data_IF_154122076106
#
_entry.id   IF_154122076106
#
_cell.length_a   1.000
_cell.length_b   1.000
_cell.length_c   1.000
_cell.angle_alpha   90.00
_cell.angle_beta   90.00
_cell.angle_gamma   90.00
#
_symmetry.space_group_name_H-M   'P 1'
#
loop_
_entity.id
_entity.type
_entity.pdbx_description
1 polymer ?
#
# COMPACT_ATOMS: atom_id res chain seq x y z
N UNK A 1 -0.51 -41.54 -12.55
CA UNK A 1 -0.11 -39.68 -12.69
C UNK A 1 -0.23 -39.02 -10.94
N UNK A 2 0.82 -38.51 -10.66
CA UNK A 2 0.88 -37.52 -9.73
C UNK A 2 -0.35 -36.04 -10.07
N UNK A 3 -1.28 -36.13 -9.56
CA UNK A 3 -2.38 -35.22 -9.47
C UNK A 3 -1.80 -33.61 -9.93
N UNK A 4 -0.63 -33.25 -9.15
CA UNK A 4 -0.35 -32.14 -9.36
C UNK A 4 1.50 -31.96 -10.02
N UNK A 5 2.12 -31.49 -10.57
CA UNK A 5 3.13 -31.36 -10.42
C UNK A 5 4.34 -30.69 -9.16
N UNK A 6 4.66 -31.09 -8.51
CA UNK A 6 5.23 -31.07 -6.95
C UNK A 6 7.18 -30.91 -6.80
N UNK A 7 7.21 -29.89 -6.37
CA UNK A 7 8.61 -29.45 -6.28
C UNK A 7 8.82 -28.40 -4.74
N UNK A 8 10.05 -29.04 -3.97
CA UNK A 8 10.91 -30.23 -4.48
C UNK A 8 9.94 -31.23 -4.34
N UNK A 9 10.84 -32.33 -4.64
CA UNK A 9 10.09 -34.10 -4.37
C UNK A 9 10.40 -34.05 -2.81
N UNK A 10 8.89 -33.50 -2.25
CA UNK A 10 8.97 -33.72 -0.94
C UNK A 10 7.88 -33.90 -0.77
N UNK A 11 7.03 -34.37 0.28
CA UNK A 11 5.45 -34.86 0.55
C UNK A 11 4.33 -33.09 0.83
N UNK A 12 3.72 -32.59 0.12
CA UNK A 12 3.04 -31.08 0.55
C UNK A 12 2.37 -31.26 1.67
N UNK A 13 2.47 -30.32 2.04
CA UNK A 13 1.75 -30.38 3.72
C UNK A 13 -0.08 -30.38 3.39
N UNK A 14 -0.93 -30.73 4.29
CA UNK A 14 -1.80 -31.38 4.10
C UNK A 14 -2.78 -30.27 3.65
N UNK A 15 -2.52 -29.01 4.21
CA UNK A 15 -3.30 -27.57 4.12
C UNK A 15 -3.32 -27.12 2.28
N UNK A 16 -1.95 -27.30 1.88
CA UNK A 16 -1.64 -27.06 0.30
C UNK A 16 -2.15 -28.33 -0.16
N UNK A 17 -2.25 -29.30 0.01
CA UNK A 17 -2.90 -30.61 -0.41
C UNK A 17 -4.88 -29.83 -0.70
N UNK A 18 -5.20 -29.43 0.57
CA UNK A 18 -6.38 -29.87 0.60
C UNK A 18 -7.25 -28.48 -0.03
N UNK A 19 -6.06 -27.14 0.01
CA UNK A 19 -6.34 -26.12 -0.67
C UNK A 19 -6.46 -26.59 -2.18
N UNK A 20 -5.39 -27.20 -2.69
CA UNK A 20 -5.13 -27.05 -4.38
C UNK A 20 -6.63 -28.23 -4.36
N UNK A 21 -6.94 -29.25 -3.43
CA UNK A 21 -8.60 -29.68 -4.02
C UNK A 21 -9.91 -29.06 -3.89
N UNK A 22 -9.52 -28.02 -3.19
CA UNK A 22 -10.83 -26.85 -3.25
C UNK A 22 -10.77 -26.10 -4.55
N UNK A 23 -9.55 -25.72 -5.03
CA UNK A 23 -9.27 -24.90 -6.45
C UNK A 23 -10.50 -25.95 -7.21
N UNK A 24 -10.15 -27.42 -7.21
CA UNK A 24 -10.35 -27.81 -8.21
C UNK A 24 -12.04 -28.05 -8.05
N UNK A 25 -12.29 -28.36 -6.82
CA UNK A 25 -13.93 -28.39 -6.67
C UNK A 25 -14.85 -27.57 -6.90
N UNK A 26 -13.93 -26.19 -6.68
CA UNK A 26 -14.63 -24.42 -7.09
C UNK A 26 -14.57 -24.42 -8.83
N UNK A 27 -13.92 -25.32 -9.48
CA UNK A 27 -13.84 -25.44 -11.02
C UNK A 27 -12.31 -24.75 -11.81
N UNK A 28 -11.74 -24.43 -10.82
CA UNK A 28 -10.32 -24.25 -11.13
C UNK A 28 -9.73 -25.26 -11.51
N UNK A 29 -7.82 -25.28 -11.29
CA UNK A 29 -7.11 -25.93 -11.78
C UNK A 29 -6.01 -25.65 -11.01
N UNK A 30 -5.50 -26.46 -10.33
CA UNK A 30 -3.93 -26.62 -9.60
C UNK A 30 -3.16 -27.10 -10.67
N UNK A 31 -2.31 -26.46 -11.33
CA UNK A 31 -1.30 -26.91 -11.72
C UNK A 31 0.21 -26.76 -11.58
N UNK A 32 0.90 -26.55 -9.87
CA UNK A 32 2.24 -27.20 -9.59
C UNK A 32 1.88 -26.68 -8.14
N UNK A 33 2.35 -27.44 -7.17
CA UNK A 33 2.67 -27.12 -5.83
C UNK A 33 4.27 -26.97 -5.46
N UNK A 34 4.89 -25.86 -4.83
CA UNK A 34 6.13 -25.29 -4.71
C UNK A 34 6.69 -25.02 -3.77
N UNK A 35 7.14 -24.96 -2.88
CA UNK A 35 8.16 -23.93 -1.68
C UNK A 35 9.26 -23.10 -2.81
N UNK A 36 8.29 -21.87 -1.76
CA UNK A 36 8.87 -20.81 -2.38
C UNK A 36 10.68 -20.96 -1.80
N UNK A 37 11.37 -20.06 -3.20
CA UNK A 37 12.94 -19.86 -2.63
C UNK A 37 13.81 -19.27 -1.52
N UNK A 38 13.19 -18.78 -0.18
CA UNK A 38 13.55 -17.84 0.65
C UNK A 38 13.42 -18.66 2.05
N UNK A 39 11.87 -19.17 2.14
CA UNK A 39 11.08 -19.25 3.17
C UNK A 39 10.79 -21.02 3.24
N UNK A 40 10.80 -21.65 2.03
CA UNK A 40 10.67 -22.92 1.87
C UNK A 40 9.05 -22.95 2.02
N UNK A 41 8.40 -22.12 2.30
CA UNK A 41 6.48 -22.45 2.52
C UNK A 41 6.22 -22.72 0.97
N UNK A 42 5.20 -23.79 1.38
CA UNK A 42 4.43 -23.99 0.55
C UNK A 42 3.49 -23.45 -0.75
N UNK A 43 3.26 -23.29 -1.61
CA UNK A 43 2.36 -22.59 -2.54
C UNK A 43 2.03 -23.39 -3.92
N UNK A 44 0.97 -22.73 -4.37
CA UNK A 44 0.57 -23.27 -5.45
C UNK A 44 0.08 -22.10 -6.85
N UNK A 45 0.74 -22.82 -7.89
CA UNK A 45 0.32 -22.14 -8.99
C UNK A 45 -1.08 -22.59 -9.95
N UNK A 46 -2.27 -21.73 -9.94
CA UNK A 46 -2.88 -22.28 -10.46
C UNK A 46 -3.98 -20.99 -11.23
N UNK A 47 -5.21 -22.04 -11.84
CA UNK A 47 -6.45 -21.06 -12.83
C UNK A 47 -7.33 -20.83 -11.35
N UNK A 48 -7.91 -19.71 -11.10
CA UNK A 48 -8.97 -19.63 -10.50
C UNK A 48 -10.06 -19.11 -11.46
N UNK A 49 -11.36 -19.80 -10.88
CA UNK A 49 -12.64 -18.84 -11.84
C UNK A 49 -12.28 -17.68 -11.38
N UNK A 50 -12.86 -17.00 -12.56
CA UNK A 50 -12.65 -15.31 -12.14
C UNK A 50 -14.17 -14.53 -11.24
N UNK A 51 -15.23 -15.55 -11.11
CA UNK A 51 -16.16 -15.17 -10.43
C UNK A 51 -16.51 -15.44 -8.94
N UNK A 52 -15.20 -15.89 -8.69
CA UNK A 52 -14.70 -16.57 -7.10
C UNK A 52 -13.77 -15.64 -6.62
N UNK A 53 -13.06 -14.52 -7.39
CA UNK A 53 -11.92 -14.02 -7.22
C UNK A 53 -12.17 -12.62 -6.82
N UNK A 54 -11.76 -12.23 -5.42
CA UNK A 54 -12.23 -10.75 -4.95
C UNK A 54 -10.95 -9.82 -4.98
N UNK A 55 -11.26 -8.17 -4.74
CA UNK A 55 -10.38 -7.19 -4.42
C UNK A 55 -10.33 -7.84 -2.36
N UNK A 56 -8.92 -8.02 -1.95
CA UNK A 56 -8.83 -7.78 -0.67
C UNK A 56 -9.53 -6.70 0.13
N UNK A 57 -10.46 -6.40 0.99
CA UNK A 57 -11.03 -5.55 1.82
C UNK A 57 -10.16 -4.45 2.09
N UNK A 58 -9.25 -4.25 2.19
CA UNK A 58 -8.36 -3.39 2.66
C UNK A 58 -7.10 -2.47 1.74
N UNK A 59 -7.38 -3.21 0.46
CA UNK A 59 -6.43 -2.82 -0.78
C UNK A 59 -6.70 -1.39 -1.10
N UNK A 60 -5.89 -1.06 -2.17
CA UNK A 60 -5.65 0.41 -2.46
C UNK A 60 -7.02 0.64 -3.48
N UNK A 61 -7.50 1.52 -3.59
CA UNK A 61 -8.46 1.92 -4.83
C UNK A 61 -7.89 1.87 -6.02
N UNK A 62 -8.83 1.26 -6.89
CA UNK A 62 -8.34 0.85 -8.27
C UNK A 62 -8.39 2.00 -8.66
N UNK A 63 -6.99 2.17 -9.56
CA UNK A 63 -7.01 3.44 -10.89
C UNK A 63 -7.50 3.13 -12.39
N UNK A 64 -9.29 3.96 -12.34
CA UNK A 64 -9.63 3.98 -14.11
C UNK A 64 -8.04 3.61 -14.95
N UNK A 65 -7.42 4.57 -14.95
CA UNK A 65 -6.67 5.26 -15.89
C UNK A 65 -5.34 3.79 -16.20
N UNK A 66 -5.56 3.35 -14.83
CA UNK A 66 -3.98 2.11 -15.02
C UNK A 66 -4.76 0.82 -15.45
N UNK A 67 -5.96 0.67 -14.97
CA UNK A 67 -7.13 -0.23 -15.61
C UNK A 67 -7.00 -0.82 -16.73
N UNK A 68 -7.10 0.67 -17.83
CA UNK A 68 -7.96 1.19 -19.12
C UNK A 68 -6.21 1.10 -20.14
N UNK A 69 -5.45 1.94 -19.65
CA UNK A 69 -3.71 1.55 -19.74
C UNK A 69 -3.63 -0.18 -20.06
N UNK A 70 -3.66 -0.83 -18.76
CA UNK A 70 -3.22 -2.09 -18.59
C UNK A 70 -4.29 -3.03 -19.47
N UNK A 71 -5.33 -3.08 -19.69
CA UNK A 71 -5.88 -3.23 -20.85
C UNK A 71 -5.96 -3.29 -21.87
N UNK A 72 -5.38 -2.24 -22.48
CA UNK A 72 -5.25 -1.92 -23.55
C UNK A 72 -3.93 -3.25 -24.15
N UNK A 73 -2.44 -2.45 -23.26
CA UNK A 73 -1.87 -3.10 -23.80
C UNK A 73 -1.82 -4.96 -23.84
N UNK A 74 -2.46 -5.45 -22.32
CA UNK A 74 -3.41 -7.06 -22.73
C UNK A 74 -3.70 -7.18 -24.15
N UNK A 75 -4.76 -6.42 -24.43
CA UNK A 75 -4.87 -6.49 -25.69
C UNK A 75 -4.51 -6.38 -27.11
N UNK A 76 -3.16 -5.78 -27.11
CA UNK A 76 -2.42 -4.98 -28.15
C UNK A 76 -1.43 -6.65 -28.28
N UNK A 77 -0.92 -7.12 -26.81
CA UNK A 77 0.12 -8.02 -26.93
C UNK A 77 -0.49 -9.86 -26.82
N UNK A 78 -1.95 -9.59 -26.94
CA UNK A 78 -2.46 -10.65 -26.81
C UNK A 78 -1.97 -11.75 -25.66
N UNK A 79 -1.48 -11.49 -24.38
CA UNK A 79 -1.07 -12.11 -23.47
C UNK A 79 -1.23 -11.95 -22.18
N UNK A 80 -1.73 -12.57 -21.42
CA UNK A 80 -1.19 -12.41 -19.61
C UNK A 80 -0.21 -12.79 -19.03
N UNK A 81 0.80 -12.39 -18.68
CA UNK A 81 2.01 -12.81 -18.19
C UNK A 81 2.05 -13.24 -16.57
N UNK A 82 1.86 -12.18 -15.87
CA UNK A 82 1.77 -12.18 -14.19
C UNK A 82 0.79 -12.81 -13.32
N UNK A 83 1.07 -13.66 -13.06
CA UNK A 83 0.04 -14.07 -12.21
C UNK A 83 -0.74 -13.08 -10.81
N UNK A 84 -1.62 -13.32 -10.23
CA UNK A 84 -2.02 -12.56 -9.19
C UNK A 84 -1.45 -13.37 -8.16
N UNK A 85 -1.29 -12.55 -6.57
CA UNK A 85 -1.33 -13.44 -5.41
C UNK A 85 -2.56 -13.64 -4.99
N UNK A 86 -2.68 -14.29 -4.33
CA UNK A 86 -4.38 -15.18 -3.70
C UNK A 86 -4.18 -15.85 -2.89
N UNK A 87 -5.03 -15.52 -1.87
CA UNK A 87 -5.54 -16.46 -0.65
C UNK A 87 -6.72 -16.83 -0.64
N UNK A 88 -7.22 -17.62 -0.16
CA UNK A 88 -8.60 -17.80 0.57
C UNK A 88 -9.49 -18.05 1.60
N UNK A 89 -9.77 -16.63 1.95
CA UNK A 89 -10.16 -16.52 3.46
C UNK A 89 -11.11 -17.28 3.69
N UNK A 90 -12.20 -17.75 2.70
CA UNK A 90 -13.07 -19.24 3.58
C UNK A 90 -13.28 -20.32 1.94
N UNK A 91 -13.45 -21.51 1.75
CA UNK A 91 -13.92 -22.30 1.29
C UNK A 91 -14.62 -21.49 -0.11
N UNK A 92 -14.09 -21.64 -1.20
CA UNK A 92 -15.14 -20.97 -2.52
C UNK A 92 -14.78 -19.70 -2.71
N UNK A 93 -14.20 -18.86 -1.72
CA UNK A 93 -13.62 -17.29 -2.10
C UNK A 93 -12.10 -17.15 -1.74
N UNK A 94 -11.63 -16.51 -2.90
CA UNK A 94 -10.51 -15.95 -3.03
C UNK A 94 -10.83 -14.64 -3.29
N UNK A 95 -9.44 -14.24 -2.14
CA UNK A 95 -9.00 -12.95 -2.24
C UNK A 95 -7.73 -12.76 -2.43
N UNK A 96 -7.99 -11.23 -3.75
CA UNK A 96 -6.01 -10.75 -4.30
C UNK A 96 -5.53 -9.69 -3.59
N UNK A 97 -4.64 -10.15 -2.64
CA UNK A 97 -4.02 -9.08 -1.98
C UNK A 97 -2.89 -8.32 -2.71
N UNK A 98 -2.70 -9.05 -4.31
CA UNK A 98 -1.86 -8.05 -4.97
C UNK A 98 -2.26 -9.06 -6.51
N UNK A 99 -2.73 -7.52 -7.24
CA UNK A 99 -2.90 -7.93 -8.64
C UNK A 99 -4.24 -7.33 -8.96
N UNK A 100 -5.00 -6.50 -8.28
CA UNK A 100 -6.28 -6.61 -8.53
C UNK A 100 -6.94 -5.37 -9.49
N UNK A 101 -5.92 -4.28 -10.13
CA UNK A 101 -5.75 -3.99 -11.63
C UNK A 101 -5.45 -5.48 -12.37
N UNK A 102 -4.74 -6.11 -12.50
CA UNK A 102 -5.03 -7.45 -13.25
C UNK A 102 -6.00 -8.09 -13.22
N UNK A 103 -6.67 -8.32 -11.95
CA UNK A 103 -7.77 -9.07 -12.29
C UNK A 103 -9.28 -8.12 -12.73
N UNK A 104 -9.31 -6.50 -12.43
CA UNK A 104 -9.98 -5.37 -12.94
C UNK A 104 -9.76 -6.04 -14.40
N UNK A 105 -8.60 -6.01 -15.17
CA UNK A 105 -8.74 -6.42 -16.80
C UNK A 105 -9.03 -7.42 -17.13
N UNK A 106 -9.05 -8.39 -16.27
CA UNK A 106 -9.26 -9.96 -16.89
C UNK A 106 -11.22 -9.90 -16.61
N UNK A 107 -11.69 -9.42 -15.53
CA UNK A 107 -13.28 -9.34 -15.38
C UNK A 107 -13.74 -8.33 -17.13
N UNK A 108 -12.73 -7.45 -17.34
CA UNK A 108 -13.26 -6.49 -18.41
C UNK A 108 -13.52 -7.08 -19.91
N UNK A 109 -11.83 -8.44 -19.77
CA UNK A 109 -11.91 -9.30 -21.00
C UNK A 109 -12.86 -9.78 -21.12
N UNK A 110 -13.74 -10.31 -20.10
CA UNK A 110 -14.51 -11.81 -20.08
C UNK A 110 -13.44 -12.80 -19.41
N UNK A 111 -12.65 -13.03 -19.55
CA UNK A 111 -12.22 -14.32 -19.15
C UNK A 111 -12.89 -15.36 -18.08
N UNK A 112 -12.58 -16.50 -18.55
CA UNK A 112 -13.15 -17.53 -17.44
C UNK A 112 -12.47 -17.67 -16.19
N UNK A 113 -11.03 -17.21 -16.55
CA UNK A 113 -9.93 -17.62 -15.49
C UNK A 113 -9.08 -16.97 -15.69
N UNK A 114 -8.07 -16.63 -14.56
CA UNK A 114 -7.32 -16.29 -13.66
C UNK A 114 -5.85 -16.80 -13.41
N UNK A 115 -4.45 -16.78 -13.82
CA UNK A 115 -3.35 -17.28 -13.41
C UNK A 115 -3.16 -16.58 -12.01
N UNK A 116 -3.20 -17.56 -10.62
CA UNK A 116 -2.47 -16.91 -9.69
C UNK A 116 -1.76 -17.91 -8.81
N UNK A 117 -0.97 -17.26 -7.92
CA UNK A 117 -0.24 -17.85 -6.90
C UNK A 117 -0.77 -17.92 -5.52
N UNK A 118 -1.24 -18.85 -5.10
CA UNK A 118 -2.67 -18.77 -3.91
C UNK A 118 -1.56 -19.57 -2.81
N UNK A 119 -1.74 -18.56 -1.55
CA UNK A 119 -0.56 -19.10 0.00
C UNK A 119 -1.70 -19.18 0.44
N UNK A 120 -1.34 -20.60 1.09
CA UNK A 120 -1.98 -21.41 2.09
C UNK A 120 -2.34 -20.55 3.50
N UNK A 121 -1.73 -19.68 3.93
CA UNK A 121 -1.42 -18.75 5.25
C UNK A 121 -2.07 -17.75 4.90
N UNK A 122 -3.02 -17.93 5.62
CA UNK A 122 -4.08 -16.10 5.58
C UNK A 122 -3.30 -15.03 6.37
N UNK A 123 -2.44 -15.45 7.07
CA UNK A 123 -1.71 -13.96 7.76
C UNK A 123 -0.98 -13.33 7.25
N UNK A 124 -0.37 -13.99 5.91
CA UNK A 124 0.30 -13.43 5.27
C UNK A 124 -0.18 -11.75 4.39
N UNK A 125 -1.43 -11.82 4.24
CA UNK A 125 -2.34 -11.12 3.28
C UNK A 125 -1.69 -9.64 3.55
N UNK A 126 -1.78 -9.24 4.99
CA UNK A 126 -0.70 -8.26 5.39
C UNK A 126 0.87 -7.67 4.56
N UNK A 127 1.61 -8.87 4.80
CA UNK A 127 3.07 -8.87 4.36
C UNK A 127 3.14 -8.92 2.87
N UNK A 128 1.81 -9.39 2.23
CA UNK A 128 1.96 -9.53 0.73
C UNK A 128 1.81 -8.21 0.20
N UNK A 129 1.30 -7.49 0.87
CA UNK A 129 0.84 -6.28 0.66
C UNK A 129 2.35 -5.59 0.45
N UNK A 130 2.92 -5.45 1.35
CA UNK A 130 4.50 -4.77 2.06
C UNK A 130 5.20 -5.53 0.91
N UNK A 131 4.96 -6.25 0.30
CA UNK A 131 6.18 -6.98 -1.26
C UNK A 131 5.71 -6.19 -2.14
N UNK A 132 5.07 -5.27 -2.40
CA UNK A 132 4.76 -4.46 -3.74
C UNK A 132 5.77 -3.45 -3.38
N UNK A 133 6.93 -3.71 -3.13
CA UNK A 133 8.29 -2.61 -3.22
C UNK A 133 8.33 -1.90 -4.79
N UNK A 134 8.01 -2.69 -5.57
CA UNK A 134 8.07 -1.98 -7.60
C UNK A 134 7.53 -0.78 -7.47
N UNK A 135 6.93 -0.29 -6.70
CA UNK A 135 5.96 0.99 -6.75
C UNK A 135 5.98 1.65 -5.89
N UNK A 136 7.38 2.45 -5.08
CA UNK A 136 7.65 3.11 -4.03
C UNK A 136 6.16 4.09 -4.06
N UNK A 137 5.14 3.83 -3.10
CA UNK A 137 4.01 5.02 -2.86
C UNK A 137 4.13 5.92 -3.05
N UNK A 138 3.25 6.91 -4.04
CA UNK A 138 3.77 7.83 -3.85
C UNK A 138 2.97 8.29 -2.48
N UNK A 139 3.93 9.76 -1.98
CA UNK A 139 3.74 10.69 -0.55
C UNK A 139 2.32 10.78 0.00
N UNK A 140 1.76 10.76 -1.28
CA UNK A 140 0.34 10.80 -0.57
C UNK A 140 -0.35 9.61 -0.39
N UNK A 141 -0.28 8.45 -1.21
CA UNK A 141 -1.02 7.08 -1.26
C UNK A 141 -0.33 6.13 0.10
N UNK A 142 0.96 6.69 0.44
CA UNK A 142 1.70 5.99 1.67
C UNK A 142 1.03 7.04 2.97
N UNK A 143 0.79 7.80 2.98
CA UNK A 143 0.36 8.87 3.87
C UNK A 143 -1.08 8.24 4.61
N UNK A 144 -1.72 7.78 3.15
CA UNK A 144 -3.20 7.80 3.21
C UNK A 144 -3.90 6.34 4.30
N UNK A 145 -2.53 5.33 3.57
CA UNK A 145 -2.44 3.66 3.97
C UNK A 145 -2.46 4.37 5.51
N UNK A 146 -1.15 4.64 5.98
CA UNK A 146 -0.71 4.80 7.41
C UNK A 146 -1.83 5.48 8.21
N UNK A 147 -2.33 6.26 7.92
CA UNK A 147 -3.85 7.18 8.90
C UNK A 147 -4.87 5.97 8.69
N UNK A 148 -5.09 5.39 7.71
CA UNK A 148 -5.82 4.65 7.58
C UNK A 148 -5.90 3.15 8.42
N UNK A 149 -4.77 2.77 8.59
CA UNK A 149 -3.79 1.91 9.55
C UNK A 149 -4.32 2.26 11.03
N UNK A 150 -3.49 3.28 11.36
CA UNK A 150 -3.86 4.30 12.32
C UNK A 150 -5.41 4.25 12.70
N UNK A 151 -6.31 4.66 12.21
CA UNK A 151 -7.67 5.06 12.52
C UNK A 151 -8.45 3.47 12.87
N UNK A 152 -7.75 2.42 12.02
CA UNK A 152 -8.08 0.93 12.47
C UNK A 152 -8.11 0.28 13.52
N UNK A 153 -6.19 0.78 14.26
CA UNK A 153 -5.90 0.37 15.55
C UNK A 153 -6.66 1.04 16.53
N UNK A 154 -6.92 2.45 16.14
CA UNK A 154 -8.06 3.23 17.05
C UNK A 154 -9.38 2.05 17.76
N UNK A 155 -9.88 1.30 16.79
CA UNK A 155 -10.86 0.45 17.28
C UNK A 155 -10.86 -0.60 17.66
N UNK A 156 -9.31 -1.11 18.09
CA UNK A 156 -9.14 -2.30 19.05
C UNK A 156 -9.23 -1.94 20.36
N UNK A 157 -9.51 -3.28 20.83
CA UNK A 157 -9.57 -3.43 22.20
C UNK A 157 -7.78 -2.74 23.00
N UNK A 158 -6.99 -3.55 22.45
CA UNK A 158 -5.32 -2.86 22.70
C UNK A 158 -5.21 -2.04 22.44
N UNK A 159 -4.76 -1.34 23.44
CA UNK A 159 -4.29 -0.09 23.58
C UNK A 159 -2.32 0.15 23.08
N UNK A 160 -2.14 0.38 21.83
CA UNK A 160 -1.01 0.33 21.40
C UNK A 160 -0.25 1.89 21.43
N UNK A 161 0.91 1.60 21.13
CA UNK A 161 1.54 3.09 20.84
C UNK A 161 2.17 3.06 19.96
N UNK A 162 2.09 4.73 19.49
CA UNK A 162 2.94 4.69 17.66
C UNK A 162 4.40 4.01 17.51
N UNK A 163 5.20 3.75 18.48
CA UNK A 163 6.37 2.81 18.30
C UNK A 163 6.20 1.82 18.53
N UNK A 164 5.06 1.25 18.81
CA UNK A 164 4.28 -0.18 18.76
C UNK A 164 4.63 -1.01 17.64
N UNK A 165 3.86 0.50 17.23
CA UNK A 165 3.71 0.44 15.38
C UNK A 165 4.72 0.72 14.58
N UNK A 166 5.96 1.21 14.73
CA UNK A 166 7.05 1.94 14.41
C UNK A 166 7.11 0.99 13.14
N UNK A 167 6.87 -0.32 12.93
CA UNK A 167 7.26 -0.93 11.38
C UNK A 167 6.48 -0.80 10.63
N UNK A 168 4.95 -0.90 10.60
CA UNK A 168 3.82 -0.71 10.02
C UNK A 168 3.52 0.96 9.74
N UNK A 169 3.87 1.65 10.71
CA UNK A 169 3.68 3.06 10.17
C UNK A 169 4.67 3.63 9.29
N UNK A 170 6.13 3.02 9.13
CA UNK A 170 7.01 3.04 8.77
C UNK A 170 7.54 4.42 9.37
N UNK A 171 7.48 5.67 9.07
CA UNK A 171 7.83 6.96 9.37
C UNK A 171 6.68 8.22 10.21
N UNK A 172 7.12 8.37 11.14
CA UNK A 172 5.67 9.67 11.61
C UNK A 172 5.20 10.19 11.00
N UNK A 173 6.09 10.79 10.26
CA UNK A 173 5.47 12.44 8.98
C UNK A 173 4.54 11.57 8.09
N UNK A 174 4.11 10.37 7.64
CA UNK A 174 3.02 9.65 6.94
C UNK A 174 1.61 9.81 7.96
N UNK A 175 2.09 9.84 9.49
CA UNK A 175 0.84 9.84 9.54
C UNK A 175 0.44 11.18 9.87
N UNK A 176 1.20 12.20 10.00
CA UNK A 176 0.78 14.05 9.98
C UNK A 176 -0.01 14.40 8.40
N UNK A 177 0.77 13.49 7.45
CA UNK A 177 0.66 13.93 6.06
C UNK A 177 -0.89 13.25 5.93
N UNK A 178 -1.07 12.15 6.29
CA UNK A 178 -2.45 11.48 6.14
C UNK A 178 -3.46 12.16 6.36
N UNK A 179 -2.93 12.68 7.78
CA UNK A 179 -4.45 13.98 8.08
C UNK A 179 -4.70 14.88 7.24
N UNK A 180 -3.57 15.82 7.00
CA UNK A 180 -3.80 16.37 5.88
C UNK A 180 -4.02 16.50 4.73
N UNK A 181 -4.01 14.68 4.28
CA UNK A 181 -4.29 14.32 2.94
C UNK A 181 -5.90 13.88 2.98
N UNK A 182 -6.42 13.36 3.92
CA UNK A 182 -7.90 13.34 4.44
C UNK A 182 -8.56 14.70 4.46
N UNK A 183 -7.85 16.20 4.48
CA UNK A 183 -9.00 17.13 4.93
C UNK A 183 -8.97 17.67 3.25
N UNK A 184 -7.47 17.41 2.62
CA UNK A 184 -7.11 17.90 1.17
C UNK A 184 -6.64 17.42 0.50
N UNK A 185 -7.33 16.48 -0.48
CA UNK A 185 -6.36 15.57 -1.30
C UNK A 185 -5.60 16.01 -2.25
N UNK A 186 -5.51 17.30 -2.26
CA UNK A 186 -4.20 18.49 -3.52
C UNK A 186 -3.34 18.78 -2.45
N UNK A 187 -3.03 18.51 -1.57
CA UNK A 187 -2.51 19.06 -0.03
C UNK A 187 -0.77 19.18 -0.66
N UNK A 188 -0.18 19.99 -0.53
CA UNK A 188 1.72 19.98 -1.48
C UNK A 188 2.21 19.60 -0.56
N UNK A 189 1.75 17.59 0.17
CA UNK A 189 2.68 17.47 0.85
C UNK A 189 4.11 17.02 0.65
N UNK A 190 4.53 16.76 -0.70
CA UNK A 190 6.14 17.30 -1.59
C UNK A 190 6.75 17.75 -0.73
N UNK A 191 6.54 19.07 -0.52
CA UNK A 191 6.83 20.37 0.06
C UNK A 191 7.36 20.38 1.46
N UNK A 192 6.51 19.67 2.26
CA UNK A 192 6.72 19.94 3.76
C UNK A 192 7.36 18.30 4.22
N UNK A 193 7.31 17.40 3.48
CA UNK A 193 8.11 15.81 3.73
C UNK A 193 9.48 16.06 3.92
N UNK A 194 9.96 17.22 3.58
CA UNK A 194 11.96 17.04 3.86
C UNK A 194 12.06 17.80 5.36
N UNK A 195 10.64 18.66 6.13
CA UNK A 195 10.78 19.40 7.15
C UNK A 195 10.21 18.17 8.41
N UNK A 196 9.20 18.10 7.77
CA UNK A 196 8.63 16.76 8.57
C UNK A 196 9.54 15.85 8.74
N UNK A 197 10.42 15.10 8.11
CA UNK A 197 11.08 13.75 8.00
C UNK A 197 12.20 14.49 9.56
N UNK A 198 12.82 15.53 9.34
CA UNK A 198 13.44 15.87 10.57
C UNK A 198 13.06 16.46 11.88
N UNK A 199 11.90 16.88 11.86
CA UNK A 199 10.96 17.67 13.00
C UNK A 199 10.16 16.18 14.04
N UNK A 200 8.99 15.39 12.79
CA UNK A 200 8.20 14.46 13.42
C UNK A 200 8.91 13.33 13.63
N UNK A 201 8.08 12.74 15.11
CA UNK A 201 8.67 11.73 15.64
C UNK A 201 7.42 10.76 16.36
N UNK A 202 7.46 9.73 16.55
CA UNK A 202 6.39 8.90 17.49
C UNK A 202 6.16 9.85 18.53
N UNK A 203 4.98 9.64 18.85
CA UNK A 203 4.60 10.03 19.69
C UNK A 203 4.33 8.97 21.10
N UNK A 204 4.71 10.06 22.46
CA UNK A 204 4.70 8.71 23.39
C UNK A 204 2.89 8.65 23.66
N UNK A 205 2.62 7.52 24.58
CA UNK A 205 1.82 7.37 25.05
C UNK A 205 0.74 6.42 23.95
N UNK A 206 -0.56 5.98 24.28
CA UNK A 206 -1.48 4.85 23.41
C UNK A 206 -2.08 5.44 22.43
N UNK A 207 -2.80 5.36 21.02
CA UNK A 207 -2.53 5.83 19.69
C UNK A 207 -4.20 6.60 20.51
N UNK A 208 -4.85 6.28 21.25
CA UNK A 208 -6.51 7.46 21.17
C UNK A 208 -5.82 8.76 22.09
N UNK A 209 -4.55 8.93 22.65
CA UNK A 209 -4.16 9.86 23.02
C UNK A 209 -3.37 10.69 21.92
N UNK A 210 -2.49 9.91 21.32
CA UNK A 210 -1.33 10.42 20.25
C UNK A 210 -2.18 11.18 19.63
N UNK A 211 -3.44 10.88 18.57
CA UNK A 211 -3.71 10.78 18.34
C UNK A 211 -4.47 12.61 18.02
N UNK A 212 -4.97 13.19 19.14
CA UNK A 212 -4.89 14.45 19.10
C UNK A 212 -3.93 15.62 18.88
N UNK A 213 -2.50 15.26 19.67
CA UNK A 213 -1.16 15.77 19.16
C UNK A 213 -1.15 15.71 17.52
N UNK A 214 -1.41 14.67 17.22
CA UNK A 214 -1.60 14.56 15.31
C UNK A 214 -2.12 15.51 14.96
N UNK A 215 -3.38 15.30 15.43
CA UNK A 215 -3.98 16.85 14.63
C UNK A 215 -4.18 18.01 14.45
N UNK A 216 -3.56 18.43 16.14
CA UNK A 216 -2.47 19.82 16.00
C UNK A 216 -1.52 19.62 15.53
N UNK A 217 -0.69 19.00 15.70
CA UNK A 217 0.55 19.34 14.29
C UNK A 217 0.21 19.34 13.28
N UNK A 218 -1.25 18.49 12.62
CA UNK A 218 -1.35 18.46 10.97
C UNK A 218 -2.32 19.83 10.68
N UNK A 219 -2.49 20.48 11.80
CA UNK A 219 -3.47 21.80 11.47
C UNK A 219 -2.34 22.86 11.58
N UNK A 220 -1.18 22.59 12.33
CA UNK A 220 -0.14 23.33 12.08
C UNK A 220 0.40 23.71 11.13
N UNK A 221 0.80 22.47 10.58
CA UNK A 221 1.25 22.31 9.00
C UNK A 221 -0.11 22.53 7.98
N UNK A 222 -0.76 22.49 8.23
CA UNK A 222 -2.49 23.49 7.66
C UNK A 222 -1.93 24.83 7.35
N UNK A 223 -1.66 25.85 8.63
CA UNK A 223 -1.75 27.05 8.51
C UNK A 223 -0.78 27.27 7.99
N UNK A 224 0.54 26.49 8.32
CA UNK A 224 1.91 27.06 7.83
C UNK A 224 1.99 27.09 5.63
N UNK A 225 0.99 25.87 5.29
CA UNK A 225 0.51 25.88 3.76
C UNK A 225 -0.38 26.79 3.32
N UNK A 226 -1.04 27.50 4.48
CA UNK A 226 -2.12 28.65 3.66
C UNK A 226 -0.97 29.78 3.75
N UNK A 227 -0.47 30.19 4.55
CA UNK A 227 0.62 31.24 4.99
C UNK A 227 1.69 31.02 3.37
N UNK A 228 1.82 30.13 3.30
CA UNK A 228 2.87 29.48 1.65
C UNK A 228 2.32 30.14 0.86
N UNK A 229 1.10 29.60 0.49
CA UNK A 229 0.13 29.66 -0.73
C UNK A 229 -0.32 31.09 -0.75
N UNK A 230 -0.21 32.35 0.15
CA UNK A 230 -0.65 33.41 -0.09
C UNK A 230 0.95 34.13 -0.29
N UNK A 231 2.14 33.60 0.03
CA UNK A 231 3.23 34.31 -0.98
C UNK A 231 3.75 33.58 -2.17
N UNK A 232 2.92 32.51 -2.50
CA UNK A 232 3.22 31.81 -4.01
C UNK A 232 2.63 32.40 -4.55
N UNK A 233 0.87 33.32 -4.25
CA UNK A 233 -0.01 34.26 -4.84
C UNK A 233 0.57 35.29 -5.45
N UNK A 234 1.73 36.15 -4.40
CA UNK A 234 2.21 37.42 -4.70
C UNK A 234 3.43 36.97 -5.93
N UNK A 235 4.31 36.13 -4.98
CA UNK A 235 5.42 35.92 -5.84
C UNK A 235 4.87 35.68 -7.62
N UNK A 236 3.70 35.01 -7.94
CA UNK A 236 3.01 34.71 -9.11
C UNK A 236 3.05 35.97 -9.67
N UNK A 237 2.28 37.03 -9.41
CA UNK A 237 1.59 38.41 -9.10
C UNK A 237 3.05 39.04 -9.91
N UNK A 238 3.91 38.46 -9.51
CA UNK A 238 5.32 39.15 -10.06
C UNK A 238 5.99 38.47 -11.00
N UNK A 239 5.88 37.63 -11.11
CA UNK A 239 5.89 37.11 -12.81
C UNK A 239 6.86 35.96 -12.26
N UNK A 240 6.57 35.11 -11.24
CA UNK A 240 7.68 34.09 -10.84
C UNK A 240 6.59 32.24 -10.75
N UNK A 241 6.43 32.11 -11.89
CA UNK A 241 5.75 30.98 -12.36
C UNK A 241 6.66 29.84 -12.43
N UNK A 242 6.74 29.28 -11.13
CA UNK A 242 8.02 27.55 -11.64
C UNK A 242 7.41 26.68 -10.48
N UNK A 243 6.97 25.13 -10.88
CA UNK A 243 6.34 24.21 -10.41
C UNK A 243 6.50 23.93 -8.81
N UNK A 244 8.04 24.12 -8.81
CA UNK A 244 8.52 24.07 -7.75
C UNK A 244 8.78 25.19 -6.80
N UNK A 245 7.77 26.33 -6.87
CA UNK A 245 7.83 27.71 -6.24
C UNK A 245 8.02 27.46 -4.15
N UNK A 246 6.85 26.28 -4.06
CA UNK A 246 6.45 26.43 -2.63
C UNK A 246 7.82 25.51 -1.92
N UNK A 247 8.43 24.47 -2.62
CA UNK A 247 9.56 23.91 -2.40
C UNK A 247 11.19 24.78 -2.13
N UNK A 248 11.20 25.70 -2.80
CA UNK A 248 11.82 26.94 -2.68
C UNK A 248 11.82 28.30 -1.74
N UNK A 249 10.43 28.56 -1.41
CA UNK A 249 10.42 28.93 -0.28
C UNK A 249 11.02 28.37 1.18
N UNK A 250 10.21 27.34 1.27
CA UNK A 250 10.03 26.55 2.38
C UNK A 250 11.51 25.92 2.46
N UNK A 251 12.54 25.54 1.43
CA UNK A 251 14.05 26.02 2.04
C UNK A 251 14.70 26.82 2.10
N UNK A 252 14.08 27.82 1.81
CA UNK A 252 15.09 29.39 2.46
C UNK A 252 14.14 29.66 3.71
N UNK A 253 13.21 29.83 4.32
CA UNK A 253 12.47 29.99 4.96
C UNK A 253 12.42 29.12 6.20
N UNK A 254 13.38 27.49 6.04
CA UNK A 254 12.81 26.64 7.19
C UNK A 254 14.09 27.21 8.61
N UNK A 255 14.06 26.94 9.49
CA UNK A 255 14.57 27.57 10.14
C UNK A 255 16.24 26.25 10.50
N UNK A 256 15.93 25.01 10.39
CA UNK A 256 16.65 23.71 10.51
C UNK A 256 17.92 24.13 9.38
N UNK A 257 18.11 24.88 8.78
CA UNK A 257 19.43 25.06 7.89
C UNK A 257 20.25 26.67 7.93
N UNK A 258 19.38 27.34 9.29
CA UNK A 258 20.12 28.39 10.03
C UNK A 258 20.84 27.87 11.06
N UNK A 259 20.55 27.20 11.84
CA UNK A 259 21.02 26.25 13.02
C UNK A 259 22.17 26.22 12.81
N UNK A 260 23.05 26.25 12.18
CA UNK A 260 24.65 26.01 11.96
C UNK A 260 25.49 27.42 11.76
N UNK A 261 25.22 27.74 13.10
CA UNK A 261 26.64 28.87 13.54
C UNK A 261 25.94 29.04 15.07
N UNK A 262 26.68 28.90 16.12
CA UNK A 262 26.57 29.19 17.46
C UNK A 262 26.04 28.46 18.32
N UNK A 263 26.67 27.51 18.55
CA UNK A 263 26.47 26.88 19.61
C UNK A 263 27.82 26.50 20.66
N UNK A 264 28.52 27.31 21.86
CA UNK A 264 29.57 26.72 21.68
C UNK A 264 29.87 25.67 22.24
N UNK A 265 30.90 25.29 21.99
CA UNK A 265 31.65 23.54 22.73
C UNK A 265 31.50 23.49 24.21
#
# INVERSE_FOLDING_TARGET
MAKWAIFPDKEPSKQVVGLAEQVEKDGGQALAIYQDPVGEHWQIFCLLPMDRVEPTPYQRDLSPAHVKRLHEVVKKIDRFVDPIVAMSPKPGLYWTPNGNHRRAVLEKLKTKFISAILIPEHEVAFQILALNTEKAHNLKEKSLEVIRMYRGLLKEERRYSEEDCAFQFESPHFITLGLLYEKNARFAGGAFAPILRRVDKFLKGTLPKAIEERQERADMVHEADEALSDIVAKLKKRGVNHPYVKNFILARTTPLTRARKILPS
#
